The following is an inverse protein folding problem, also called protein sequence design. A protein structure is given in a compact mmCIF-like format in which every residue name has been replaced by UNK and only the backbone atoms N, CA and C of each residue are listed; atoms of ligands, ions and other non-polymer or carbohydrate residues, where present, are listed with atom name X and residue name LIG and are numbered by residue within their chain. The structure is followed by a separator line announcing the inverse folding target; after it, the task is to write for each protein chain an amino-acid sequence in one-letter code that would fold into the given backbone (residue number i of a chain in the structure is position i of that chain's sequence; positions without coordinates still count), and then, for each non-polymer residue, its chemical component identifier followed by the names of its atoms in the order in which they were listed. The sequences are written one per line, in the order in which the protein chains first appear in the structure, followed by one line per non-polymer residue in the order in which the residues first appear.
data_IF_359151917417
#
_entry.id   IF_359151917417
#
_cell.length_a   1.000
_cell.length_b   1.000
_cell.length_c   1.000
_cell.angle_alpha   90.00
_cell.angle_beta   90.00
_cell.angle_gamma   90.00
#
_symmetry.space_group_name_H-M   'P 1'
#
loop_
_entity.id
_entity.type
_entity.pdbx_description
1 polymer ?
#
# COMPACT_ATOMS: atom_id res chain seq x y z
N UNK A 1 -0.62 -3.90 -20.08
CA UNK A 1 -1.89 -4.90 -18.96
C UNK A 1 -1.83 -4.19 -17.97
N UNK A 2 -3.44 -4.20 -17.60
CA UNK A 2 -3.23 -3.10 -16.03
C UNK A 2 -2.99 -3.68 -15.07
N UNK A 3 -2.27 -3.08 -13.66
CA UNK A 3 -2.42 -3.90 -12.90
C UNK A 3 -3.81 -4.00 -11.95
N UNK A 4 -3.68 -5.59 -11.37
CA UNK A 4 -4.70 -5.68 -10.39
C UNK A 4 -4.60 -5.75 -9.47
N UNK A 5 -5.67 -4.97 -8.97
CA UNK A 5 -5.27 -4.25 -6.90
C UNK A 5 -6.43 -5.20 -6.16
N UNK A 6 -5.75 -5.80 -5.05
CA UNK A 6 -6.40 -6.37 -4.03
C UNK A 6 -5.70 -5.90 -2.77
N UNK A 7 -6.90 -6.41 -1.67
CA UNK A 7 -6.62 -5.71 -0.16
C UNK A 7 -7.24 -6.49 0.43
N UNK A 8 -5.97 -7.39 1.45
CA UNK A 8 -5.53 -8.09 2.45
C UNK A 8 -6.27 -7.84 3.59
N UNK A 9 -7.66 -8.49 4.55
CA UNK A 9 -7.85 -8.31 5.56
C UNK A 9 -7.65 -7.58 6.76
N UNK A 10 -6.09 -7.97 6.43
CA UNK A 10 -5.29 -7.26 7.72
C UNK A 10 -4.84 -5.67 7.34
N UNK A 11 -4.85 -5.36 6.56
CA UNK A 11 -5.10 -3.74 5.62
C UNK A 11 -6.58 -3.65 5.66
N UNK A 12 -7.74 -4.03 5.97
CA UNK A 12 -9.16 -2.77 5.90
C UNK A 12 -8.52 -3.46 7.28
N UNK A 13 -8.20 -4.10 8.14
CA UNK A 13 -8.23 -3.58 9.58
C UNK A 13 -7.69 -2.85 10.41
N UNK A 14 -6.54 -2.80 9.55
CA UNK A 14 -5.43 -1.19 10.14
C UNK A 14 -6.41 -0.29 9.37
N UNK A 15 -7.20 -0.18 8.58
CA UNK A 15 -7.68 1.08 7.75
C UNK A 15 -8.50 1.69 8.96
N UNK A 16 -9.35 1.08 9.58
CA UNK A 16 -10.66 0.88 10.20
C UNK A 16 -9.86 1.47 11.75
N UNK A 17 -8.64 1.42 11.86
CA UNK A 17 -7.75 1.89 13.31
C UNK A 17 -7.18 2.90 13.25
N UNK A 18 -7.44 3.94 11.82
CA UNK A 18 -6.48 5.25 11.69
C UNK A 18 -8.04 5.84 11.84
N UNK A 19 -6.99 7.47 12.59
CA UNK A 19 -7.94 8.77 12.11
C UNK A 19 -8.16 9.06 11.44
N UNK A 20 -9.13 9.93 11.68
CA UNK A 20 -10.32 10.20 10.81
C UNK A 20 -9.28 11.11 8.73
N UNK A 21 -8.56 12.03 9.44
CA UNK A 21 -7.86 12.26 8.48
C UNK A 21 -6.66 11.74 8.05
N UNK A 22 -5.92 10.73 9.03
CA UNK A 22 -5.48 9.76 8.05
C UNK A 22 -6.11 8.66 7.01
N UNK A 23 -6.88 7.85 7.83
CA UNK A 23 -8.11 7.22 6.70
C UNK A 23 -8.49 7.74 5.55
N UNK A 24 -9.31 8.97 5.47
CA UNK A 24 -9.00 9.53 4.21
C UNK A 24 -8.10 10.26 3.15
N UNK A 25 -7.05 10.30 3.25
CA UNK A 25 -5.71 10.30 3.08
C UNK A 25 -5.05 8.90 2.26
N UNK A 26 -5.45 8.16 3.37
CA UNK A 26 -5.14 6.97 2.42
C UNK A 26 -5.99 6.51 1.48
N UNK A 27 -7.10 6.18 2.09
CA UNK A 27 -8.30 5.98 1.04
C UNK A 27 -8.58 6.84 -0.23
N UNK A 28 -7.46 7.85 -0.34
CA UNK A 28 -7.64 8.38 -1.64
C UNK A 28 -6.63 8.23 -2.35
N UNK A 29 -5.57 7.48 -2.00
CA UNK A 29 -4.71 7.39 -2.51
C UNK A 29 -4.42 5.87 -2.86
N UNK A 30 -5.07 4.91 -1.96
CA UNK A 30 -5.04 3.62 -2.21
C UNK A 30 -6.41 3.33 -2.96
N UNK A 31 -7.58 3.97 -2.92
CA UNK A 31 -8.88 3.22 -3.67
C UNK A 31 -9.13 4.24 -4.97
N UNK A 32 -8.30 5.41 -5.32
CA UNK A 32 -8.62 6.38 -6.22
C UNK A 32 -7.04 6.29 -6.81
N UNK A 33 -6.19 6.91 -6.34
CA UNK A 33 -4.70 7.20 -7.70
C UNK A 33 -4.18 5.89 -7.65
N UNK A 34 -4.21 4.98 -6.92
CA UNK A 34 -3.53 3.24 -7.24
C UNK A 34 -4.42 2.32 -7.83
N UNK A 35 -5.86 2.55 -8.55
CA UNK A 35 -6.36 2.11 -9.26
C UNK A 35 -6.42 2.47 -10.56
N UNK A 36 -5.51 3.60 -10.72
CA UNK A 36 -5.60 4.21 -12.21
C UNK A 36 -4.05 3.86 -12.54
N UNK A 37 -3.40 3.45 -11.86
CA UNK A 37 -1.67 2.50 -12.41
C UNK A 37 -2.09 1.70 -13.08
N UNK A 38 -0.73 1.95 -14.57
CA UNK A 38 -0.80 0.88 -15.21
C UNK A 38 0.57 0.16 -15.00
N UNK A 39 1.35 0.15 -13.90
CA UNK A 39 2.56 -1.00 -13.49
C UNK A 39 3.18 -0.32 -12.13
N UNK A 40 3.87 -1.15 -11.46
CA UNK A 40 4.71 -0.57 -9.92
C UNK A 40 5.37 0.43 -9.90
N UNK A 41 5.62 1.01 -11.35
CA UNK A 41 6.13 2.06 -10.98
C UNK A 41 5.71 3.24 -11.28
N UNK A 42 4.21 3.40 -11.27
CA UNK A 42 3.27 4.58 -10.69
C UNK A 42 3.32 4.44 -9.37
N UNK A 43 3.45 4.14 -8.76
CA UNK A 43 3.54 4.08 -7.28
C UNK A 43 4.73 4.83 -6.64
N UNK A 44 4.56 5.29 -5.31
CA UNK A 44 5.42 5.88 -4.96
C UNK A 44 6.87 4.97 -4.65
N UNK A 45 8.00 5.74 -4.39
CA UNK A 45 9.16 4.63 -4.51
C UNK A 45 9.00 3.58 -3.58
N UNK A 46 9.03 2.41 -4.35
CA UNK A 46 9.09 1.17 -3.32
C UNK A 46 10.56 0.67 -2.93
N UNK A 47 10.40 -0.15 -1.42
CA UNK A 47 11.26 -0.40 -1.25
C UNK A 47 11.06 -1.85 -0.45
N UNK A 48 12.45 -2.69 -0.92
CA UNK A 48 12.11 -4.25 -0.89
C UNK A 48 11.70 -4.76 0.72
N UNK A 49 11.19 -5.13 1.31
CA UNK A 49 10.97 -5.80 2.70
C UNK A 49 11.68 -7.20 2.76
N UNK A 50 12.73 -7.61 3.13
CA UNK A 50 13.10 -8.76 3.30
C UNK A 50 14.02 -9.39 2.39
N UNK A 51 14.20 -10.79 1.85
CA UNK A 51 14.84 -11.10 0.77
C UNK A 51 14.16 -11.81 0.02
N UNK A 52 13.08 -11.71 0.11
CA UNK A 52 12.29 -11.92 -0.66
C UNK A 52 11.39 -11.17 -1.95
N UNK A 53 11.34 -11.39 -3.25
CA UNK A 53 11.03 -10.39 -3.92
C UNK A 53 9.74 -9.87 -4.53
N UNK A 54 8.73 -10.10 -3.41
CA UNK A 54 7.16 -10.00 -3.39
C UNK A 54 6.27 -8.89 -2.73
N UNK A 55 7.41 -8.75 -1.38
CA UNK A 55 7.11 -7.50 -0.79
C UNK A 55 7.85 -6.12 -0.92
N UNK A 56 7.02 -5.15 -0.68
CA UNK A 56 7.62 -3.82 -0.81
C UNK A 56 6.78 -3.33 -0.01
N UNK A 57 7.42 -1.99 0.53
CA UNK A 57 6.78 -0.88 1.53
C UNK A 57 7.07 0.47 0.67
N UNK A 58 5.71 1.37 0.71
CA UNK A 58 6.22 2.85 0.45
C UNK A 58 5.45 3.47 1.33
N UNK A 59 5.85 4.85 1.58
CA UNK A 59 5.01 6.08 2.47
C UNK A 59 3.83 6.59 1.77
N UNK A 60 3.17 6.97 2.66
CA UNK A 60 1.98 8.18 2.55
C UNK A 60 2.12 9.13 4.02
N UNK A 61 2.92 10.07 3.78
CA UNK A 61 2.96 11.33 4.77
C UNK A 61 3.62 9.99 5.77
N UNK A 62 2.84 9.83 7.41
CA UNK A 62 3.38 9.27 8.58
C UNK A 62 2.95 7.72 8.37
N UNK A 63 2.92 7.08 7.07
CA UNK A 63 2.20 5.86 7.14
C UNK A 63 3.00 5.09 6.44
N UNK A 64 3.46 3.81 6.85
CA UNK A 64 3.76 3.03 5.56
C UNK A 64 2.28 1.95 5.08
N UNK A 65 2.89 1.44 3.94
CA UNK A 65 2.06 0.72 3.02
C UNK A 65 2.72 -0.53 3.00
N UNK A 66 2.70 -1.83 3.61
CA UNK A 66 3.11 -2.67 2.55
C UNK A 66 1.99 -3.65 2.03
N UNK A 67 2.77 -3.83 0.69
CA UNK A 67 2.45 -4.37 -0.72
C UNK A 67 3.20 -6.05 -0.55
N UNK A 68 2.35 -6.95 -1.42
CA UNK A 68 2.78 -7.82 -2.18
C UNK A 68 2.61 -7.52 -3.66
N UNK A 69 3.35 -7.95 -4.44
CA UNK A 69 3.58 -8.00 -5.94
C UNK A 69 3.52 -8.98 -6.08
N UNK A 70 2.40 -10.04 -7.29
CA UNK A 70 2.67 -11.21 -7.68
C UNK A 70 2.21 -11.25 -9.78
N UNK A 71 2.88 -11.22 -9.89
CA UNK A 71 3.06 -10.84 -11.81
C UNK A 71 2.44 -9.58 -11.70
N UNK A 72 1.04 -9.38 -12.20
CA UNK A 72 0.37 -8.18 -12.07
C UNK A 72 -0.32 -7.75 -11.11
N UNK A 73 -0.67 -8.50 -10.47
CA UNK A 73 -1.23 -8.52 -8.65
C UNK A 73 -0.50 -7.78 -7.65
N UNK A 74 -1.29 -6.59 -7.83
CA UNK A 74 -1.16 -5.73 -6.45
C UNK A 74 -1.60 -6.18 -5.18
N UNK A 75 -1.37 -6.73 -4.12
CA UNK A 75 -2.26 -6.89 -3.25
C UNK A 75 -1.56 -6.18 -1.35
N UNK A 76 -2.60 -5.09 -1.46
CA UNK A 76 -2.34 -4.33 0.00
C UNK A 76 -2.50 -5.20 1.33
N UNK A 77 -1.70 -5.25 2.13
CA UNK A 77 -1.11 -6.07 3.08
C UNK A 77 -1.76 -5.43 4.31
N UNK A 78 -0.70 -4.13 4.93
CA UNK A 78 -1.14 -3.23 5.98
C UNK A 78 -0.57 -2.31 5.78
N UNK A 79 -1.46 -1.08 6.88
CA UNK A 79 -1.01 0.11 6.70
C UNK A 79 -0.74 0.43 8.27
N UNK A 80 0.64 1.06 8.18
CA UNK A 80 0.79 1.52 10.04
C UNK A 80 1.81 3.01 9.71
N UNK A 81 1.56 3.32 11.40
CA UNK A 81 2.19 4.66 11.55
C UNK A 81 3.83 4.07 10.97
N UNK A 82 4.45 5.13 10.96
CA UNK A 82 5.70 4.97 10.68
C UNK A 82 6.41 4.86 12.12
N UNK A 83 7.60 4.07 12.26
CA UNK A 83 8.15 3.81 13.46
C UNK A 83 8.94 5.22 13.68
N UNK A 84 9.40 5.58 15.15
CA UNK A 84 9.95 6.84 15.60
C UNK A 84 11.12 5.79 15.42
N UNK A 85 12.13 6.70 14.70
CA UNK A 85 13.57 6.15 14.48
C UNK A 85 14.34 7.33 16.02
#
# INVERSE_FOLDING_TARGET
VSVEVRYARSFLRDLKSLESAAYQQICEVVFEKCLQIQGIQDLPELHPIGSDALFYRFTIDNYMVGIEVTGHIVKFVRVLPKPYL
#
